data_IF_987958031982
#
_entry.id   IF_987958031982
#
_cell.length_a   1.000
_cell.length_b   1.000
_cell.length_c   1.000
_cell.angle_alpha   90.00
_cell.angle_beta   90.00
_cell.angle_gamma   90.00
#
_symmetry.space_group_name_H-M   'P 1'
#
loop_
_entity.id
_entity.type
_entity.pdbx_description
1 polymer ?
#
# COMPACT_ATOMS: atom_id res chain seq x y z
N UNK A 1 -2.23 0.40 -19.34
CA UNK A 1 -1.05 -0.06 -18.58
C UNK A 1 -0.37 1.64 -18.85
N UNK A 2 -0.20 1.99 -20.24
CA UNK A 2 0.47 2.99 -20.41
C UNK A 2 -0.08 4.45 -19.17
N UNK A 3 -0.95 4.49 -20.20
CA UNK A 3 -1.84 5.43 -19.70
C UNK A 3 -2.33 5.96 -18.20
N UNK A 4 -2.77 4.63 -17.36
CA UNK A 4 -2.39 4.38 -16.04
C UNK A 4 -1.60 5.09 -15.08
N UNK A 5 -0.32 3.97 -15.76
CA UNK A 5 1.18 4.81 -15.25
C UNK A 5 1.08 6.34 -15.47
N UNK A 6 0.70 7.27 -16.57
CA UNK A 6 1.17 8.28 -16.69
C UNK A 6 0.25 9.02 -16.05
N UNK A 7 -0.94 8.53 -15.61
CA UNK A 7 -1.59 9.22 -15.16
C UNK A 7 -1.15 9.35 -13.23
N UNK A 8 -0.97 7.93 -12.80
CA UNK A 8 -0.08 8.17 -11.34
C UNK A 8 1.44 9.04 -11.64
N UNK A 9 1.92 9.32 -12.54
CA UNK A 9 2.72 10.19 -12.88
C UNK A 9 2.48 11.50 -12.25
N UNK A 10 1.50 11.86 -12.94
CA UNK A 10 1.14 13.17 -13.17
C UNK A 10 0.38 13.44 -11.92
N UNK A 11 0.07 12.83 -11.14
CA UNK A 11 -1.07 13.19 -9.66
C UNK A 11 -0.51 13.04 -9.07
N UNK A 12 1.31 12.40 -9.03
CA UNK A 12 2.14 12.97 -8.21
C UNK A 12 2.96 14.11 -7.68
N UNK A 13 3.12 14.94 -9.14
CA UNK A 13 3.79 15.80 -9.43
C UNK A 13 3.24 16.80 -8.86
N UNK A 14 1.98 17.52 -8.41
CA UNK A 14 1.65 18.05 -7.01
C UNK A 14 2.26 18.05 -5.76
N UNK A 15 2.76 17.44 -5.51
CA UNK A 15 3.62 16.86 -4.33
C UNK A 15 5.27 17.23 -4.61
N UNK A 16 5.40 17.17 -5.96
CA UNK A 16 6.78 17.57 -6.36
C UNK A 16 7.10 19.05 -6.48
N UNK A 17 6.46 19.49 -6.80
CA UNK A 17 6.05 20.88 -6.58
C UNK A 17 5.48 21.53 -5.70
N UNK A 18 5.18 21.05 -4.77
CA UNK A 18 4.79 22.05 -3.18
C UNK A 18 5.89 21.63 -2.62
N UNK A 19 7.15 20.55 -2.50
CA UNK A 19 8.07 20.00 -2.15
C UNK A 19 7.62 19.27 -1.30
N UNK A 20 7.18 18.73 -1.32
CA UNK A 20 6.59 17.37 -0.33
C UNK A 20 7.51 16.38 -0.80
N UNK A 21 8.62 16.07 -0.51
CA UNK A 21 9.93 15.41 -1.35
C UNK A 21 10.59 14.11 -0.31
N UNK A 22 10.75 13.52 -0.58
CA UNK A 22 11.58 12.49 0.61
C UNK A 22 13.10 13.00 0.34
N UNK A 23 13.69 14.13 1.22
CA UNK A 23 14.47 14.51 1.38
C UNK A 23 16.02 13.75 2.10
N UNK A 24 15.69 13.17 3.14
CA UNK A 24 16.67 12.09 3.38
C UNK A 24 15.46 10.67 4.04
N UNK A 25 16.73 9.77 4.00
CA UNK A 25 16.44 8.37 4.80
C UNK A 25 17.27 8.77 5.88
N UNK A 26 16.36 8.07 7.00
CA UNK A 26 16.93 8.08 8.36
C UNK A 26 16.96 6.18 8.50
N UNK A 27 18.04 6.16 9.28
CA UNK A 27 17.78 4.56 9.85
C UNK A 27 19.15 3.58 10.29
N UNK A 28 19.35 2.54 11.31
CA UNK A 28 20.42 2.28 11.73
C UNK A 28 21.39 3.06 12.19
N UNK A 29 21.05 4.76 12.43
CA UNK A 29 21.95 5.74 13.25
C UNK A 29 22.67 6.31 11.89
N UNK A 30 22.40 6.05 10.87
CA UNK A 30 22.75 6.85 9.41
C UNK A 30 21.77 7.25 8.97
N UNK A 31 21.72 9.10 8.37
CA UNK A 31 21.24 9.87 7.90
C UNK A 31 22.11 10.07 6.19
N UNK A 32 21.01 9.97 5.55
CA UNK A 32 21.72 10.02 4.08
C UNK A 32 20.88 11.49 3.35
N UNK A 33 21.27 12.72 3.14
CA UNK A 33 20.44 13.19 1.96
C UNK A 33 20.74 12.64 0.68
N UNK A 34 19.42 13.39 0.44
CA UNK A 34 18.95 12.40 -1.28
C UNK A 34 19.14 13.79 -2.07
N UNK A 35 18.67 14.92 -1.53
CA UNK A 35 18.72 16.38 -2.95
C UNK A 35 18.12 15.64 -3.35
N UNK A 36 18.04 15.90 -4.73
CA UNK A 36 17.52 16.48 -6.22
C UNK A 36 16.80 14.24 -6.67
N UNK A 37 17.84 13.16 -6.27
CA UNK A 37 17.12 11.99 -5.75
C UNK A 37 16.25 11.64 -5.61
N UNK A 38 15.39 12.91 -4.38
CA UNK A 38 14.39 12.32 -3.48
C UNK A 38 13.14 12.55 -4.42
N UNK A 39 13.07 13.42 -5.38
CA UNK A 39 11.93 13.91 -6.23
C UNK A 39 11.42 12.44 -7.26
N UNK A 40 12.34 11.65 -7.84
CA UNK A 40 12.18 10.35 -8.47
C UNK A 40 11.73 9.17 -7.47
N UNK A 41 12.07 9.17 -6.43
CA UNK A 41 11.75 8.28 -5.02
C UNK A 41 10.80 8.71 -4.58
N UNK A 42 9.99 10.08 -4.77
CA UNK A 42 8.63 10.41 -4.20
C UNK A 42 7.72 9.78 -5.28
N UNK A 43 7.73 10.02 -6.62
CA UNK A 43 6.87 9.69 -7.79
C UNK A 43 7.11 8.44 -7.57
N UNK A 44 8.30 7.70 -7.49
CA UNK A 44 8.33 6.22 -7.27
C UNK A 44 7.16 5.08 -6.43
N UNK A 45 7.69 6.53 -5.04
CA UNK A 45 6.63 5.79 -3.99
C UNK A 45 5.74 6.11 -3.99
N UNK A 46 4.68 6.67 -4.83
CA UNK A 46 3.22 7.50 -4.96
C UNK A 46 3.07 5.95 -5.83
N UNK A 47 3.96 5.93 -6.85
CA UNK A 47 3.11 4.87 -7.64
C UNK A 47 3.06 4.13 -7.52
N UNK A 48 4.10 3.41 -6.81
CA UNK A 48 4.28 2.08 -5.92
C UNK A 48 2.96 2.05 -5.49
N UNK A 49 2.82 2.28 -3.94
CA UNK A 49 1.81 2.31 -3.58
C UNK A 49 0.43 2.07 -3.78
N UNK A 50 0.47 2.88 -5.01
CA UNK A 50 -1.17 2.92 -5.73
C UNK A 50 -1.12 1.50 -6.88
N UNK A 51 -0.36 0.87 -7.31
CA UNK A 51 -0.36 -0.15 -8.48
C UNK A 51 -0.04 -1.60 -6.79
N UNK A 52 0.59 -1.51 -5.97
CA UNK A 52 0.16 -2.55 -4.65
C UNK A 52 -0.71 -2.41 -3.94
N UNK A 53 -1.70 -1.19 -3.48
CA UNK A 53 -3.12 -1.74 -3.09
C UNK A 53 -3.96 -2.29 -4.16
N UNK A 54 -3.73 -1.75 -5.48
CA UNK A 54 -4.67 -2.47 -6.82
C UNK A 54 -4.19 -3.51 -7.26
N UNK A 55 -3.15 -4.14 -7.01
CA UNK A 55 -2.53 -5.99 -6.72
C UNK A 55 -3.39 -6.49 -5.75
N UNK A 56 -3.60 -5.80 -4.89
CA UNK A 56 -4.29 -6.74 -3.57
C UNK A 56 -5.91 -6.88 -3.74
N UNK A 57 -6.25 -5.78 -4.60
CA UNK A 57 -7.94 -5.51 -4.90
C UNK A 57 -8.21 -7.15 -5.18
N UNK A 58 -7.74 -7.95 -6.01
CA UNK A 58 -8.16 -9.15 -6.50
C UNK A 58 -8.75 -9.74 -5.30
N UNK A 59 -8.90 -9.48 -4.23
CA UNK A 59 -9.68 -10.10 -3.06
C UNK A 59 -10.49 -9.25 -2.04
N UNK A 60 -11.90 -10.30 -1.77
CA UNK A 60 -12.52 -9.49 -1.36
C UNK A 60 -12.42 -8.81 0.46
N UNK A 61 -12.63 -7.77 0.44
CA UNK A 61 -12.29 -7.13 2.00
C UNK A 61 -10.62 -6.69 2.24
N UNK A 62 -9.69 -7.37 1.37
CA UNK A 62 -8.30 -7.71 1.79
C UNK A 62 -7.39 -6.58 1.32
N UNK A 63 -7.69 -5.62 0.17
CA UNK A 63 -7.25 -4.20 -0.23
C UNK A 63 -7.42 -3.33 1.05
N UNK A 64 -8.91 -3.28 1.07
CA UNK A 64 -9.45 -2.28 2.50
C UNK A 64 -9.02 -2.61 3.83
N UNK A 65 -9.10 -4.09 4.22
CA UNK A 65 -8.64 -4.26 5.53
C UNK A 65 -6.68 -3.94 5.65
N UNK A 66 -6.51 -3.90 5.08
CA UNK A 66 -4.98 -3.56 5.20
C UNK A 66 -4.33 -2.15 4.83
N UNK A 67 -5.34 -1.34 4.15
CA UNK A 67 -5.30 -0.04 3.69
C UNK A 67 -5.67 0.64 5.14
N UNK A 68 -7.27 -0.14 5.95
CA UNK A 68 -7.42 0.55 7.33
C UNK A 68 -6.45 0.45 8.17
N UNK A 69 -5.66 -0.51 8.70
CA UNK A 69 -4.23 -0.84 9.28
C UNK A 69 -3.72 0.20 9.10
N UNK A 70 -3.01 0.21 8.04
CA UNK A 70 -1.95 1.26 7.28
C UNK A 70 -2.53 3.18 7.71
N UNK A 71 -3.89 3.04 7.26
CA UNK A 71 -4.47 4.49 7.73
C UNK A 71 -4.32 4.45 9.42
N UNK A 72 -5.04 3.96 10.03
CA UNK A 72 -4.50 4.03 11.56
C UNK A 72 -3.18 4.18 11.99
N UNK A 73 -2.49 3.45 11.14
CA UNK A 73 -1.43 3.51 11.99
C UNK A 73 -0.50 4.79 11.30
N UNK A 74 -0.56 5.39 10.01
CA UNK A 74 -0.20 6.58 10.30
C UNK A 74 -0.80 7.63 10.45
N UNK A 75 -2.23 7.43 11.15
CA UNK A 75 -2.94 8.39 11.92
C UNK A 75 -2.06 8.72 13.49
N UNK A 76 -1.74 7.29 14.47
CA UNK A 76 -1.20 7.30 15.01
C UNK A 76 -0.09 8.33 14.85
N UNK A 77 0.96 7.58 14.28
CA UNK A 77 2.63 8.68 14.07
C UNK A 77 1.93 10.38 13.93
N UNK A 78 1.28 10.41 13.27
CA UNK A 78 0.84 11.74 12.99
C UNK A 78 0.64 12.69 14.10
N UNK A 79 -0.41 11.81 14.97
CA UNK A 79 -0.50 12.48 16.41
C UNK A 79 0.62 12.38 17.24
N UNK A 80 1.83 11.54 17.32
CA UNK A 80 3.26 11.93 17.79
C UNK A 80 4.09 12.63 17.48
N UNK A 81 3.77 12.76 15.88
CA UNK A 81 4.66 14.00 15.06
C UNK A 81 4.02 15.30 15.22
N UNK A 82 2.76 15.70 15.92
CA UNK A 82 1.91 16.87 16.33
C UNK A 82 1.52 17.61 14.82
N UNK A 83 1.10 16.50 13.96
CA UNK A 83 0.63 16.58 12.48
C UNK A 83 -0.85 16.49 12.81
N UNK A 84 -2.12 17.24 13.22
CA UNK A 84 -3.31 17.11 13.26
C UNK A 84 -4.11 16.53 12.01
N UNK A 85 -3.81 17.51 11.03
CA UNK A 85 -4.28 17.74 9.84
C UNK A 85 -4.22 16.19 8.96
N UNK A 86 -3.27 15.62 9.12
CA UNK A 86 -2.75 14.52 8.72
C UNK A 86 -3.55 13.13 9.64
N UNK A 87 -3.37 13.53 10.98
CA UNK A 87 -4.66 12.63 11.50
C UNK A 87 -6.01 12.39 11.18
N UNK A 88 -5.80 13.74 11.19
CA UNK A 88 -7.73 13.51 11.00
C UNK A 88 -8.15 13.37 9.52
N UNK A 89 -7.58 13.46 8.75
CA UNK A 89 -7.64 12.83 7.50
C UNK A 89 -7.40 11.29 6.72
N UNK A 90 -6.17 10.89 7.91
CA UNK A 90 -6.64 9.36 8.11
C UNK A 90 -7.69 8.55 8.86
N UNK A 91 -8.26 9.21 10.10
CA UNK A 91 -9.46 9.11 10.69
C UNK A 91 -10.74 8.88 9.66
N UNK A 92 -10.60 10.29 9.11
CA UNK A 92 -11.69 9.99 8.15
C UNK A 92 -11.41 9.00 7.27
N UNK A 93 -10.19 8.68 6.46
CA UNK A 93 -10.02 7.43 5.57
C UNK A 93 -10.15 6.19 6.19
N UNK A 94 -10.16 5.69 7.12
CA UNK A 94 -10.51 4.74 8.65
C UNK A 94 -12.12 4.61 8.66
N UNK A 95 -12.64 5.66 8.05
CA UNK A 95 -14.45 5.66 8.03
C UNK A 95 -14.83 5.32 7.28
N UNK A 96 -14.51 5.92 6.23
CA UNK A 96 -14.45 5.46 4.42
C UNK A 96 -14.25 4.21 4.33
N UNK A 97 -13.45 3.63 5.18
CA UNK A 97 -12.71 1.92 4.98
C UNK A 97 -13.73 1.01 5.36
N UNK A 98 -14.04 1.22 6.61
CA UNK A 98 -15.02 0.51 7.51
C UNK A 98 -16.33 0.42 6.99
N UNK A 99 -17.37 1.76 6.34
CA UNK A 99 -18.42 1.39 5.77
C UNK A 99 -18.00 0.71 3.97
N UNK A 100 -17.43 1.16 3.74
CA UNK A 100 -16.60 0.64 2.30
C UNK A 100 -16.68 -1.46 2.58
N UNK A 101 -15.70 -1.43 3.79
CA UNK A 101 -15.71 -3.01 4.00
C UNK A 101 -16.82 -3.67 4.66
N UNK A 102 -17.55 -3.19 5.22
CA UNK A 102 -18.89 -3.80 5.66
C UNK A 102 -19.92 -4.51 3.90
N UNK A 103 -19.55 -3.86 3.06
CA UNK A 103 -20.01 -3.87 2.03
C UNK A 103 -18.93 -4.61 0.58
N UNK A 104 -18.08 -4.95 1.31
CA UNK A 104 -16.93 -5.80 0.05
C UNK A 104 -16.38 -6.65 1.22
N UNK A 105 -16.56 -7.31 2.50
CA UNK A 105 -16.47 -8.17 2.68
C UNK A 105 -17.46 -9.09 2.69
N UNK A 106 -16.43 -10.40 2.29
CA UNK A 106 -16.37 -11.76 1.75
C UNK A 106 -18.30 -12.43 1.71
N UNK A 107 -19.01 -12.51 0.89
CA UNK A 107 -19.07 -12.45 0.06
C UNK A 107 -18.79 -10.64 -0.83
N UNK A 108 -18.39 -10.19 -1.40
CA UNK A 108 -18.19 -8.64 -1.84
C UNK A 108 -19.70 -7.97 -2.29
N UNK A 109 -20.32 -7.42 -2.04
CA UNK A 109 -21.48 -7.18 -2.94
C UNK A 109 -21.09 -5.40 -3.76
N UNK A 110 -19.68 -5.06 -3.89
CA UNK A 110 -19.27 -3.82 -4.06
C UNK A 110 -17.61 -3.94 -4.38
N UNK A 111 -17.21 -4.22 -5.18
CA UNK A 111 -15.76 -4.02 -5.79
C UNK A 111 -15.30 -2.81 -5.53
N UNK A 112 -14.23 -2.90 -5.41
CA UNK A 112 -13.71 -1.41 -5.04
C UNK A 112 -12.97 -0.71 -6.40
N UNK A 113 -12.74 -1.86 -7.27
CA UNK A 113 -12.12 -1.83 -8.69
C UNK A 113 -10.62 -0.51 -8.98
N UNK A 114 -10.33 -0.41 -9.97
CA UNK A 114 -9.16 0.31 -10.48
C UNK A 114 -9.23 1.98 -10.07
N UNK A 115 -10.45 2.72 -10.15
CA UNK A 115 -10.55 3.75 -9.48
C UNK A 115 -10.76 3.94 -7.86
N UNK A 116 -10.94 3.10 -7.42
CA UNK A 116 -10.78 3.09 -5.65
C UNK A 116 -9.53 2.91 -5.22
N UNK A 117 -8.71 1.27 -5.90
CA UNK A 117 -7.65 0.92 -5.36
C UNK A 117 -6.43 1.97 -5.63
N UNK A 118 -6.53 2.52 -6.71
CA UNK A 118 -5.47 3.51 -7.02
C UNK A 118 -5.50 4.67 -5.96
N UNK A 119 -6.39 5.15 -6.17
CA UNK A 119 -6.68 6.56 -5.02
C UNK A 119 -6.75 5.79 -3.48
N UNK A 120 -6.93 5.03 -3.47
CA UNK A 120 -6.31 4.42 -1.93
C UNK A 120 -4.99 4.33 -1.51
N UNK A 121 -4.32 3.68 -2.47
CA UNK A 121 -2.59 3.57 -2.47
C UNK A 121 -2.03 4.86 -2.61
N UNK A 122 -2.72 5.96 -3.29
CA UNK A 122 -2.45 7.39 -3.79
C UNK A 122 -2.54 7.34 -2.06
N UNK A 123 -3.69 7.93 -1.71
CA UNK A 123 -3.85 8.52 -0.06
C UNK A 123 -2.89 8.10 0.80
N UNK A 124 -2.72 6.58 1.17
CA UNK A 124 -1.86 5.80 2.23
C UNK A 124 -0.51 6.61 1.74
N UNK A 125 0.15 6.39 0.39
CA UNK A 125 1.35 6.58 0.28
C UNK A 125 1.43 8.27 0.50
N UNK A 126 0.96 8.74 0.03
CA UNK A 126 0.92 10.72 0.58
C UNK A 126 1.21 10.85 1.60
N UNK A 127 0.31 10.25 2.02
CA UNK A 127 -0.16 10.44 4.41
C UNK A 127 0.97 10.06 4.94
N UNK A 128 1.15 8.71 4.33
CA UNK A 128 2.81 8.25 5.01
C UNK A 128 3.80 9.17 4.55
N UNK A 129 3.89 9.72 3.46
CA UNK A 129 5.71 11.01 3.25
C UNK A 129 5.02 11.80 4.59
N UNK A 130 3.74 12.23 4.42
CA UNK A 130 3.74 13.28 5.42
C UNK A 130 4.04 13.27 6.99
N UNK A 131 3.56 12.07 7.01
CA UNK A 131 3.45 11.51 8.45
C UNK A 131 5.21 11.46 9.04
N UNK A 132 5.91 10.34 8.39
CA UNK A 132 7.03 9.34 8.58
C UNK A 132 8.47 10.76 8.35
N UNK A 133 8.52 11.23 7.24
CA UNK A 133 9.77 12.28 7.27
C UNK A 133 9.70 13.18 7.91
N UNK A 134 8.85 13.53 8.96
CA UNK A 134 8.98 14.55 9.83
C UNK A 134 9.24 14.32 10.89
N UNK A 135 9.33 13.24 11.22
CA UNK A 135 9.58 12.57 12.62
C UNK A 135 11.07 11.53 12.50
N UNK A 136 11.87 12.59 13.33
CA UNK A 136 13.44 12.00 13.18
C UNK A 136 13.89 10.12 13.69
N UNK A 137 12.74 9.84 13.92
CA UNK A 137 12.60 8.17 14.26
C UNK A 137 12.56 7.48 13.19
N UNK A 138 13.32 6.90 12.97
CA UNK A 138 13.42 5.43 11.78
C UNK A 138 12.13 4.88 11.12
N UNK A 139 11.13 5.37 12.22
CA UNK A 139 9.60 5.04 11.56
C UNK A 139 9.40 4.72 10.61
N UNK A 140 10.20 5.50 9.27
CA UNK A 140 9.79 5.92 7.86
C UNK A 140 9.30 4.85 7.37
N UNK A 141 9.68 3.51 7.39
CA UNK A 141 9.47 2.33 6.87
C UNK A 141 8.33 1.23 7.69
N UNK A 142 7.51 2.22 8.47
CA UNK A 142 6.58 1.26 9.09
C UNK A 142 5.31 1.26 7.90
N UNK A 143 4.75 2.33 7.36
CA UNK A 143 3.69 1.95 6.68
C UNK A 143 3.99 1.03 4.90
N UNK A 144 4.85 0.97 5.07
CA UNK A 144 5.65 0.38 3.83
C UNK A 144 5.70 -1.31 4.59
N UNK A 145 6.35 -1.18 5.64
CA UNK A 145 5.98 -2.82 6.50
C UNK A 145 4.81 -3.55 6.19
N UNK A 146 4.12 -2.54 6.71
CA UNK A 146 2.12 -3.00 6.93
C UNK A 146 1.78 -3.29 5.07
N UNK A 147 1.83 -2.26 4.46
CA UNK A 147 1.67 -2.44 2.88
C UNK A 147 2.30 -4.03 2.13
N UNK A 148 3.96 -4.23 2.24
CA UNK A 148 4.34 -4.71 1.93
C UNK A 148 4.34 -6.39 2.46
N UNK A 149 3.63 -6.45 4.03
CA UNK A 149 3.56 -7.52 4.98
C UNK A 149 2.94 -8.67 4.34
N UNK A 150 1.60 -8.20 3.61
CA UNK A 150 1.01 -9.58 2.50
C UNK A 150 1.44 -9.94 1.27
N UNK A 151 2.10 -9.08 0.22
CA UNK A 151 2.48 -9.27 -1.01
C UNK A 151 3.84 -10.36 -0.26
N UNK A 152 4.56 -10.15 0.40
CA UNK A 152 5.84 -10.96 1.04
C UNK A 152 5.38 -12.50 1.59
N UNK A 153 4.17 -12.01 2.52
CA UNK A 153 3.40 -13.18 2.86
C UNK A 153 2.87 -14.32 1.96
N UNK A 154 2.77 -13.58 0.48
CA UNK A 154 1.82 -14.61 -0.28
C UNK A 154 2.88 -15.42 -0.85
N UNK A 155 3.84 -14.33 -1.44
CA UNK A 155 5.49 -14.54 -2.02
C UNK A 155 6.05 -16.47 -1.62
N UNK A 156 6.36 -15.64 0.13
CA UNK A 156 6.24 -16.33 0.94
C UNK A 156 5.82 -18.01 0.67
N UNK A 157 4.35 -17.74 0.99
CA UNK A 157 3.76 -18.75 1.18
C UNK A 157 3.50 -19.77 -0.26
N UNK A 158 3.48 -18.56 -1.53
CA UNK A 158 3.64 -19.54 -2.59
C UNK A 158 5.11 -20.28 -2.88
N UNK A 159 6.48 -19.36 -2.10
CA UNK A 159 7.37 -20.49 -2.55
C UNK A 159 7.57 -21.54 -1.71
N UNK A 160 7.35 -21.70 -0.36
CA UNK A 160 6.98 -22.67 0.70
C UNK A 160 6.08 -23.57 0.29
N UNK A 161 4.98 -23.16 -0.71
CA UNK A 161 3.85 -24.29 -1.54
C UNK A 161 5.02 -25.04 -2.25
N UNK A 162 5.42 -24.69 -3.49
CA UNK A 162 6.12 -24.86 -4.56
C UNK A 162 6.79 -25.89 -3.79
N UNK A 163 8.11 -25.25 -2.96
CA UNK A 163 8.87 -26.00 -2.49
C UNK A 163 8.86 -27.72 -1.44
N UNK A 164 7.38 -27.46 -0.79
CA UNK A 164 6.99 -28.71 -0.50
C UNK A 164 5.98 -29.52 -1.58
N UNK A 165 5.59 -28.99 -2.41
CA UNK A 165 5.31 -29.58 -3.41
C UNK A 165 6.62 -30.00 -4.42
N UNK A 166 7.84 -29.76 -4.24
CA UNK A 166 8.75 -30.08 -4.93
C UNK A 166 8.92 -29.43 -6.64
N UNK A 167 7.79 -28.13 -6.58
CA UNK A 167 7.84 -27.77 -7.90
C UNK A 167 8.71 -26.16 -8.05
N UNK A 168 9.57 -26.03 -8.92
CA UNK A 168 10.46 -24.92 -9.02
C UNK A 168 9.98 -23.90 -8.62
N UNK A 169 10.88 -22.82 -8.09
CA UNK A 169 10.41 -21.47 -7.78
C UNK A 169 10.17 -20.80 -9.19
N UNK A 170 10.03 -20.71 -9.93
CA UNK A 170 9.30 -19.66 -11.05
C UNK A 170 8.59 -21.22 -11.95
N UNK A 171 7.99 -21.87 -11.76
CA UNK A 171 6.64 -22.52 -12.32
C UNK A 171 5.34 -21.43 -11.76
N UNK A 172 4.88 -21.28 -13.04
CA UNK A 172 3.27 -20.59 -12.89
C UNK A 172 2.93 -21.37 -12.09
N UNK A 173 2.13 -21.60 -10.77
CA UNK A 173 1.18 -22.11 -10.05
C UNK A 173 -0.24 -21.79 -10.72
N UNK A 174 -0.97 -23.04 -11.25
CA UNK A 174 -2.11 -22.76 -11.38
C UNK A 174 -3.28 -23.40 -10.65
N UNK A 175 -2.75 -23.48 -9.25
CA UNK A 175 -3.85 -23.83 -8.23
C UNK A 175 -4.31 -22.71 -7.49
N UNK A 176 -5.21 -21.76 -8.08
CA UNK A 176 -5.80 -21.07 -7.44
C UNK A 176 -6.86 -21.93 -6.83
N UNK A 177 -7.49 -21.47 -5.41
CA UNK A 177 -8.25 -22.12 -4.42
C UNK A 177 -9.61 -22.62 -5.55
N UNK A 178 -9.76 -21.11 -6.30
CA UNK A 178 -11.38 -21.44 -6.90
C UNK A 178 -11.53 -22.24 -7.99
N UNK A 179 -10.28 -23.12 -8.78
CA UNK A 179 -10.29 -23.74 -9.57
C UNK A 179 -10.30 -25.37 -8.74
N UNK A 180 -9.97 -25.26 -7.42
CA UNK A 180 -10.42 -26.88 -6.61
C UNK A 180 -11.42 -27.28 -6.17
N UNK A 181 -12.20 -26.16 -5.71
CA UNK A 181 -14.00 -25.66 -5.63
C UNK A 181 -14.92 -26.46 -6.32
N UNK A 182 -14.31 -25.27 -7.57
CA UNK A 182 -15.29 -25.73 -8.85
C UNK A 182 -15.08 -26.95 -9.22
N UNK A 183 -13.77 -27.56 -9.20
CA UNK A 183 -13.68 -29.33 -9.80
C UNK A 183 -14.35 -30.13 -9.36
N UNK A 184 -14.50 -29.51 -7.61
CA UNK A 184 -15.29 -30.83 -6.53
C UNK A 184 -16.65 -30.71 -6.61
N UNK A 185 -17.23 -29.95 -7.20
CA UNK A 185 -18.82 -29.22 -7.67
C UNK A 185 -19.11 -28.74 -6.53
N UNK A 186 -18.76 -27.73 -5.51
CA UNK A 186 -19.13 -27.28 -4.84
C UNK A 186 -18.60 -25.86 -4.57
#
# INVERSE_FOLDING_TARGET
PLHKFLGQIVASLPFVLFGITIDQVSGLGWVVDLGLLGIPLTVFWLVACSNLINLMDGLDGLAASISLVAALTISLLAVVAKLPVVAGLNLILVGVLLGFLMHNWNPAKIFMGDSGSLTLGFLVGAFSLESSFKTAAGLTFVPLFVLLSIPMFDTTMAIIRRKLNGRGIGEADRQHFHHCLRDLGL
#
